data_IF_334276255748
#
_entry.id   IF_334276255748
#
_cell.length_a   1.000
_cell.length_b   1.000
_cell.length_c   1.000
_cell.angle_alpha   90.00
_cell.angle_beta   90.00
_cell.angle_gamma   90.00
#
_symmetry.space_group_name_H-M   'P 1'
#
loop_
_entity.id
_entity.type
_entity.pdbx_description
1 polymer ?
#
# COMPACT_ATOMS: atom_id res chain seq x y z
N UNK A 1 -40.44 -8.87 21.19
CA UNK A 1 -39.21 -8.32 20.13
C UNK A 1 -38.50 -9.36 19.92
N UNK A 2 -38.14 -9.16 18.64
CA UNK A 2 -37.05 -9.43 18.08
C UNK A 2 -35.53 -8.26 18.12
N UNK A 3 -34.83 -8.77 18.87
CA UNK A 3 -33.58 -7.98 18.86
C UNK A 3 -32.87 -8.61 17.42
N UNK A 4 -32.50 -7.49 16.84
CA UNK A 4 -31.16 -7.44 15.96
C UNK A 4 -30.26 -7.24 16.09
N UNK A 5 -29.16 -8.03 16.45
CA UNK A 5 -28.10 -8.34 16.68
C UNK A 5 -27.01 -7.64 15.30
N UNK A 6 -26.80 -6.20 15.36
CA UNK A 6 -26.05 -5.50 14.21
C UNK A 6 -24.28 -5.36 14.30
N UNK A 7 -24.37 -6.54 13.74
CA UNK A 7 -22.49 -6.97 13.68
C UNK A 7 -21.71 -5.55 13.06
N UNK A 8 -21.38 -4.41 13.89
CA UNK A 8 -20.62 -3.66 13.09
C UNK A 8 -19.11 -4.16 13.10
N UNK A 9 -18.73 -4.33 12.41
CA UNK A 9 -17.53 -4.72 11.29
C UNK A 9 -16.68 -3.68 12.07
N UNK A 10 -16.11 -3.44 13.65
CA UNK A 10 -14.91 -3.09 13.79
C UNK A 10 -13.66 -3.02 12.66
N UNK A 11 -13.39 -2.15 11.88
CA UNK A 11 -11.86 -2.03 11.34
C UNK A 11 -11.33 -1.52 12.70
N UNK A 12 -10.07 -2.36 12.80
CA UNK A 12 -9.06 -2.21 13.83
C UNK A 12 -8.19 -1.32 12.89
N UNK A 13 -8.17 -0.50 12.59
CA UNK A 13 -6.99 0.90 12.10
C UNK A 13 -5.73 0.64 13.51
N UNK A 14 -4.97 0.18 12.76
CA UNK A 14 -3.75 0.04 13.78
C UNK A 14 -3.02 1.03 12.88
N UNK A 15 -3.00 1.91 13.93
CA UNK A 15 -2.40 3.11 13.79
C UNK A 15 -0.59 2.69 14.37
N UNK A 16 0.19 2.85 13.88
CA UNK A 16 1.45 2.12 13.85
C UNK A 16 2.25 4.22 14.37
N UNK A 17 3.10 3.25 15.41
CA UNK A 17 3.55 3.99 15.96
C UNK A 17 4.73 4.98 15.17
N UNK A 18 4.66 6.69 15.08
CA UNK A 18 5.91 7.45 14.45
C UNK A 18 7.57 6.58 14.32
N UNK A 19 8.24 6.20 13.88
CA UNK A 19 9.45 6.17 13.53
C UNK A 19 10.69 4.98 13.29
N UNK A 20 9.58 3.57 13.20
CA UNK A 20 10.10 2.74 12.13
C UNK A 20 9.65 2.55 11.00
N UNK A 21 10.82 2.48 9.86
CA UNK A 21 10.37 2.26 8.24
C UNK A 21 10.64 0.54 8.62
N UNK A 22 8.86 0.31 8.75
CA UNK A 22 9.37 -1.41 8.60
C UNK A 22 8.66 -2.05 7.35
N UNK A 23 9.59 -2.51 6.46
CA UNK A 23 9.61 -2.89 5.25
C UNK A 23 9.07 -4.74 6.06
N UNK A 24 8.26 -5.02 5.07
CA UNK A 24 7.70 -6.61 5.21
C UNK A 24 8.02 -6.87 4.16
N UNK A 25 9.69 -8.38 4.52
CA UNK A 25 9.43 -9.28 2.84
C UNK A 25 9.18 -10.26 3.06
N UNK A 26 7.86 -10.24 2.30
CA UNK A 26 7.23 -11.45 2.05
C UNK A 26 7.64 -12.89 2.14
N UNK A 27 8.95 -12.85 1.26
CA UNK A 27 9.89 -13.99 0.49
C UNK A 27 10.68 -14.60 2.16
N UNK A 28 10.89 -13.35 2.94
CA UNK A 28 11.50 -13.85 4.11
C UNK A 28 10.58 -13.98 5.28
N UNK A 29 9.61 -13.81 5.45
CA UNK A 29 8.67 -14.54 6.51
C UNK A 29 8.13 -15.42 5.83
N UNK A 30 8.13 -16.07 4.92
CA UNK A 30 7.77 -17.43 4.09
C UNK A 30 9.10 -18.46 4.59
N UNK A 31 10.22 -18.04 4.24
CA UNK A 31 11.13 -19.09 4.88
C UNK A 31 11.15 -19.27 6.26
N UNK A 32 11.09 -17.79 7.06
CA UNK A 32 11.19 -18.11 8.43
C UNK A 32 10.02 -18.87 9.19
N UNK A 33 8.91 -18.90 8.42
CA UNK A 33 7.91 -19.89 8.43
C UNK A 33 8.01 -21.58 8.55
N UNK A 34 8.87 -21.74 7.34
CA UNK A 34 9.57 -22.91 7.04
C UNK A 34 10.40 -23.48 7.98
N UNK A 35 11.41 -22.24 8.48
CA UNK A 35 12.11 -22.50 9.40
C UNK A 35 11.75 -23.49 10.60
N UNK A 36 10.94 -22.31 10.67
CA UNK A 36 10.04 -22.95 12.17
C UNK A 36 9.08 -23.55 12.10
N UNK A 37 8.08 -23.96 11.68
CA UNK A 37 6.73 -24.72 11.52
C UNK A 37 6.86 -26.08 10.72
N UNK A 38 8.04 -26.07 9.57
CA UNK A 38 8.01 -27.35 8.64
C UNK A 38 9.23 -28.16 8.94
N UNK A 39 10.54 -27.69 9.05
CA UNK A 39 11.85 -28.32 8.69
C UNK A 39 12.88 -27.20 8.69
N UNK A 40 13.85 -28.17 9.20
CA UNK A 40 15.05 -27.31 8.81
C UNK A 40 16.05 -27.87 7.79
N UNK A 41 17.05 -27.28 7.40
CA UNK A 41 18.05 -27.26 6.09
C UNK A 41 17.07 -27.24 4.83
N UNK A 42 16.73 -26.03 4.77
CA UNK A 42 15.37 -25.82 3.89
C UNK A 42 16.46 -26.03 2.41
N UNK A 43 15.86 -26.45 1.37
CA UNK A 43 16.80 -27.09 0.13
C UNK A 43 16.53 -26.07 -0.66
N UNK A 44 15.06 -25.83 -0.48
CA UNK A 44 14.62 -24.98 -1.81
C UNK A 44 12.89 -24.29 -1.09
N UNK A 45 12.64 -23.40 -1.93
CA UNK A 45 11.38 -23.12 -1.59
C UNK A 45 11.10 -21.75 -2.81
N UNK A 46 9.41 -21.57 -2.86
CA UNK A 46 9.43 -20.49 -4.07
C UNK A 46 7.71 -20.17 -3.80
N UNK A 47 7.54 -18.93 -4.40
CA UNK A 47 6.02 -18.33 -4.00
C UNK A 47 5.94 -18.18 -5.51
N UNK A 48 6.82 -18.58 -6.52
CA UNK A 48 6.46 -18.56 -8.29
C UNK A 48 6.73 -18.71 -8.63
N UNK A 49 7.98 -19.75 -8.71
CA UNK A 49 8.69 -21.79 -9.35
C UNK A 49 7.80 -22.63 -8.87
N UNK A 50 7.84 -23.26 -10.03
CA UNK A 50 7.89 -24.88 -9.51
C UNK A 50 9.29 -25.11 -8.50
N UNK A 51 9.01 -26.11 -7.49
CA UNK A 51 9.55 -26.85 -6.48
C UNK A 51 9.85 -28.37 -6.39
N UNK A 52 10.37 -28.93 -7.47
CA UNK A 52 10.13 -30.47 -7.77
C UNK A 52 8.76 -30.37 -8.67
N UNK A 53 7.92 -30.93 -8.15
CA UNK A 53 6.45 -31.32 -9.00
C UNK A 53 5.52 -30.47 -8.45
N UNK A 54 6.16 -29.88 -7.19
CA UNK A 54 4.56 -28.67 -6.82
C UNK A 54 4.88 -27.31 -7.55
N UNK A 55 4.11 -26.86 -7.93
CA UNK A 55 3.58 -25.49 -8.68
C UNK A 55 3.13 -24.76 -7.84
N UNK A 56 3.66 -23.67 -6.85
CA UNK A 56 3.28 -22.58 -6.10
C UNK A 56 1.67 -22.02 -7.24
N UNK A 57 0.49 -21.14 -6.20
CA UNK A 57 -0.58 -21.12 -6.80
C UNK A 57 -1.14 -19.69 -6.02
N UNK A 58 -0.24 -18.83 -5.79
CA UNK A 58 0.35 -17.46 -4.95
C UNK A 58 -0.29 -16.54 -5.68
N UNK A 59 -1.38 -15.81 -5.58
CA UNK A 59 -1.27 -14.57 -6.01
C UNK A 59 -1.79 -13.48 -4.87
N UNK A 60 -0.98 -12.17 -5.52
CA UNK A 60 -1.21 -10.94 -4.67
C UNK A 60 -2.21 -10.51 -4.91
N UNK A 61 -3.28 -9.13 -4.37
CA UNK A 61 -4.04 -8.56 -4.76
C UNK A 61 -4.24 -7.35 -3.76
N UNK A 62 -4.22 -5.57 -4.44
CA UNK A 62 -4.62 -4.93 -3.16
C UNK A 62 -5.37 -4.60 -3.44
N UNK A 63 -6.29 -4.45 -2.02
CA UNK A 63 -7.02 -3.43 -2.19
C UNK A 63 -7.47 -2.11 -2.16
N UNK A 64 -8.27 -1.79 -1.41
CA UNK A 64 -8.32 -0.06 -1.47
C UNK A 64 -7.79 0.88 -0.81
N UNK A 65 -7.22 1.55 -1.32
CA UNK A 65 -6.58 2.90 -0.37
C UNK A 65 -7.47 3.37 0.50
N UNK A 66 -7.34 3.62 1.65
CA UNK A 66 -8.34 4.48 2.37
C UNK A 66 -7.75 5.41 2.98
N UNK A 67 -7.93 6.46 3.57
CA UNK A 67 -7.70 8.02 3.93
C UNK A 67 -8.59 7.89 5.70
N UNK A 68 -7.87 8.59 6.54
CA UNK A 68 -8.59 9.34 7.89
C UNK A 68 -9.50 9.90 7.41
N UNK A 69 -10.68 9.70 8.37
CA UNK A 69 -11.89 10.61 8.34
C UNK A 69 -11.24 12.04 7.55
N UNK A 70 -11.84 13.07 7.38
CA UNK A 70 -11.26 14.67 7.03
C UNK A 70 -10.67 15.01 6.22
N UNK A 71 -10.37 14.18 5.61
CA UNK A 71 -9.18 13.92 4.13
C UNK A 71 -10.32 14.84 3.08
N UNK A 72 -10.59 15.88 3.23
CA UNK A 72 -11.08 16.56 1.84
C UNK A 72 -10.79 16.89 1.72
N UNK A 73 -10.79 17.62 -0.53
CA UNK A 73 -9.78 17.82 -1.17
C UNK A 73 -9.89 18.97 -0.88
N UNK A 74 -8.07 19.87 -1.17
CA UNK A 74 -8.21 21.24 -1.04
C UNK A 74 -8.53 21.79 -1.41
N UNK A 75 -8.62 23.31 -1.38
CA UNK A 75 -8.78 24.72 -1.79
C UNK A 75 -8.99 24.49 -3.08
N UNK A 76 -9.75 24.29 -4.26
CA UNK A 76 -9.41 25.16 -5.57
C UNK A 76 -8.95 26.40 -5.68
N UNK A 77 -7.91 26.99 -6.76
CA UNK A 77 -7.97 28.21 -6.69
C UNK A 77 -7.79 28.94 -8.14
N UNK A 78 -9.04 29.14 -8.57
CA UNK A 78 -9.29 29.40 -9.92
C UNK A 78 -8.82 30.57 -10.52
N UNK A 79 -7.80 31.23 -9.66
CA UNK A 79 -7.75 33.10 -10.37
C UNK A 79 -6.48 32.84 -10.30
N UNK A 80 -5.20 31.80 -9.33
CA UNK A 80 -4.06 31.28 -8.81
C UNK A 80 -3.56 30.54 -10.51
N UNK A 81 -2.56 31.10 -10.69
CA UNK A 81 -1.44 30.18 -11.61
C UNK A 81 -0.70 29.22 -10.34
N UNK A 82 -2.02 27.93 -10.36
CA UNK A 82 -0.91 27.40 -9.08
C UNK A 82 -0.57 26.03 -9.72
N UNK A 83 0.78 25.49 -9.00
CA UNK A 83 1.10 23.85 -9.23
C UNK A 83 1.09 23.00 -8.20
N UNK A 84 0.62 22.19 -8.74
CA UNK A 84 0.20 21.14 -7.25
C UNK A 84 1.77 19.59 -7.51
N UNK A 85 1.75 19.32 -6.32
CA UNK A 85 2.27 18.15 -6.29
C UNK A 85 1.48 17.27 -5.08
N UNK A 86 1.67 16.24 -5.62
CA UNK A 86 1.18 14.44 -5.16
C UNK A 86 2.28 13.80 -4.40
N UNK A 87 2.45 13.27 -3.18
CA UNK A 87 3.30 12.51 -2.96
C UNK A 87 2.41 11.45 -1.34
N UNK A 88 3.05 10.41 -1.53
CA UNK A 88 2.68 8.75 -1.21
C UNK A 88 3.98 8.84 0.10
N UNK A 89 4.00 8.94 1.21
CA UNK A 89 5.50 8.78 1.90
C UNK A 89 4.77 7.43 2.62
N UNK A 90 5.64 6.24 2.04
CA UNK A 90 5.00 5.06 2.55
C UNK A 90 5.74 4.47 3.85
N UNK A 91 5.49 4.22 4.47
CA UNK A 91 5.90 4.07 6.28
C UNK A 91 6.24 2.60 6.71
N UNK A 92 4.96 1.79 6.46
CA UNK A 92 5.22 0.05 6.51
C UNK A 92 4.99 0.18 4.99
N UNK A 93 6.03 -0.37 4.16
CA UNK A 93 6.24 -0.94 3.15
C UNK A 93 6.28 -2.22 2.55
N UNK A 94 6.16 -2.90 1.59
CA UNK A 94 6.18 -4.22 1.26
C UNK A 94 7.34 -4.82 0.22
N UNK A 95 8.11 -5.85 0.45
CA UNK A 95 8.56 -6.61 -0.85
C UNK A 95 8.25 -7.98 -0.89
N UNK A 96 7.96 -8.20 -2.33
CA UNK A 96 7.27 -9.16 -2.28
C UNK A 96 7.25 -9.70 -4.19
N UNK A 97 7.74 -10.68 -4.44
CA UNK A 97 7.94 -11.24 -6.00
C UNK A 97 6.87 -10.83 -6.76
N UNK A 98 5.32 -10.52 -6.27
CA UNK A 98 3.96 -9.48 -7.01
C UNK A 98 4.36 -8.57 -7.48
N UNK A 99 3.66 -8.11 -8.52
CA UNK A 99 3.18 -6.38 -8.80
C UNK A 99 2.00 -6.21 -7.87
N UNK A 100 1.77 -5.00 -7.16
CA UNK A 100 0.87 -4.51 -6.61
C UNK A 100 0.53 -3.28 -7.08
N UNK A 101 -0.07 -3.02 -8.42
CA UNK A 101 -0.90 -1.72 -8.98
C UNK A 101 -1.35 -0.97 -7.71
N UNK A 102 -1.68 0.28 -7.17
CA UNK A 102 -2.89 1.17 -7.08
C UNK A 102 -3.05 1.97 -7.96
N UNK A 103 -4.07 2.49 -8.00
CA UNK A 103 -4.73 3.39 -8.26
C UNK A 103 -5.69 4.46 -7.59
N UNK A 104 -5.22 5.85 -7.28
CA UNK A 104 -5.49 6.76 -6.56
C UNK A 104 -6.47 7.71 -7.08
N UNK A 105 -7.53 7.87 -6.77
CA UNK A 105 -8.14 9.32 -7.17
C UNK A 105 -7.68 10.65 -6.98
N UNK A 106 -7.13 11.64 -7.44
CA UNK A 106 -6.68 13.12 -6.94
C UNK A 106 -7.61 14.27 -7.68
N UNK A 107 -7.74 15.09 -6.85
CA UNK A 107 -8.35 16.62 -7.71
C UNK A 107 -7.23 17.34 -8.12
N UNK A 108 -7.03 17.69 -9.47
CA UNK A 108 -6.03 18.47 -9.83
C UNK A 108 -7.14 19.43 -10.71
N UNK A 109 -6.69 21.21 -10.36
CA UNK A 109 -7.51 21.91 -10.60
C UNK A 109 -8.96 22.12 -10.48
N UNK A 110 -9.55 21.16 -9.37
CA UNK A 110 -11.16 21.00 -9.54
C UNK A 110 -11.19 19.77 -10.12
N UNK A 111 -10.52 19.04 -11.19
CA UNK A 111 -11.13 17.90 -11.71
C UNK A 111 -10.49 16.76 -11.03
N UNK A 112 -11.40 15.71 -11.13
CA UNK A 112 -10.99 14.33 -10.71
C UNK A 112 -10.18 14.09 -11.42
N UNK A 113 -8.85 12.85 -11.29
CA UNK A 113 -7.74 12.38 -12.16
C UNK A 113 -7.33 11.32 -11.44
N UNK A 114 -6.77 10.14 -12.46
CA UNK A 114 -6.46 8.99 -11.89
C UNK A 114 -5.27 8.89 -11.99
N UNK A 115 -4.08 8.23 -10.83
CA UNK A 115 -2.84 8.19 -10.99
C UNK A 115 -2.87 6.59 -10.67
N UNK A 116 -1.80 5.68 -11.37
CA UNK A 116 -1.40 4.85 -11.03
C UNK A 116 0.40 4.71 -10.73
N UNK A 117 0.43 3.28 -9.63
CA UNK A 117 2.05 3.16 -9.02
C UNK A 117 1.70 1.79 -8.36
N UNK A 118 3.44 1.36 -8.52
CA UNK A 118 3.29 0.31 -7.95
C UNK A 118 3.51 0.11 -6.18
N UNK A 119 2.81 -0.32 -5.57
CA UNK A 119 3.16 -0.20 -3.77
C UNK A 119 4.62 -0.97 -3.62
N UNK A 120 5.00 -2.40 -4.41
CA UNK A 120 5.64 -3.20 -4.26
C UNK A 120 7.20 -2.19 -4.29
N UNK A 121 8.10 -2.35 -2.92
CA UNK A 121 8.99 -1.85 -2.86
C UNK A 121 9.04 -0.15 -3.13
N UNK A 122 7.73 0.48 -3.02
CA UNK A 122 7.78 1.54 -2.69
C UNK A 122 8.23 2.56 -1.43
N UNK A 123 8.25 3.55 -1.95
CA UNK A 123 8.75 4.53 -0.41
C UNK A 123 7.86 5.76 -0.49
N UNK A 124 8.25 6.78 -1.58
CA UNK A 124 8.03 7.84 -1.98
C UNK A 124 7.58 8.04 -3.89
N UNK A 125 6.23 7.19 -3.84
CA UNK A 125 5.55 7.45 -5.03
C UNK A 125 5.05 9.15 -5.15
N UNK A 126 5.35 9.72 -6.35
CA UNK A 126 4.84 11.02 -6.23
C UNK A 126 3.68 11.22 -7.93
N UNK A 127 3.31 12.34 -7.91
CA UNK A 127 2.76 12.76 -9.41
C UNK A 127 3.06 13.84 -9.22
N UNK A 128 3.99 14.34 -10.25
CA UNK A 128 3.84 15.85 -10.22
C UNK A 128 3.70 16.91 -11.92
N UNK A 129 2.52 16.60 -11.95
CA UNK A 129 1.65 17.00 -13.26
C UNK A 129 2.38 18.30 -13.74
N UNK A 130 2.91 18.96 -13.30
CA UNK A 130 2.93 20.45 -13.35
C UNK A 130 4.59 20.52 -13.55
N UNK A 131 5.31 19.60 -13.79
CA UNK A 131 7.12 19.37 -13.56
C UNK A 131 7.70 20.23 -13.03
N UNK A 132 7.52 20.24 -11.80
CA UNK A 132 7.97 21.19 -11.04
C UNK A 132 9.32 21.08 -10.55
N UNK A 133 10.30 21.49 -10.08
CA UNK A 133 11.41 21.12 -9.41
C UNK A 133 11.29 21.08 -8.23
N UNK A 134 11.14 20.25 -7.04
CA UNK A 134 11.29 19.84 -6.12
C UNK A 134 11.75 21.05 -4.98
N UNK A 135 12.89 21.69 -5.38
CA UNK A 135 13.48 23.09 -5.07
C UNK A 135 12.88 23.87 -5.00
N UNK A 136 11.90 24.00 -5.93
CA UNK A 136 11.09 25.47 -5.77
C UNK A 136 10.23 25.46 -4.60
N UNK A 137 10.41 25.90 -3.49
CA UNK A 137 9.66 26.57 -2.64
C UNK A 137 9.15 27.76 -2.78
N UNK A 138 8.34 28.14 -3.24
CA UNK A 138 7.59 29.75 -3.11
C UNK A 138 7.27 29.80 -2.51
N UNK A 139 7.47 30.96 -1.75
CA UNK A 139 7.15 31.46 -0.32
C UNK A 139 6.25 31.69 0.05
N UNK A 140 5.65 32.48 -0.99
CA UNK A 140 4.16 33.35 -0.95
C UNK A 140 2.88 32.77 -0.70
N UNK A 141 2.93 31.58 -1.32
CA UNK A 141 1.22 31.00 -1.22
C UNK A 141 1.34 29.44 -1.28
N UNK A 142 1.65 28.91 0.05
CA UNK A 142 1.34 27.80 -0.30
C UNK A 142 1.06 27.04 0.66
N UNK A 143 -0.11 25.63 0.08
CA UNK A 143 -1.19 24.92 1.16
C UNK A 143 -0.75 23.91 1.16
N UNK A 144 -0.43 22.87 2.28
CA UNK A 144 -0.17 21.62 2.27
C UNK A 144 -1.31 20.89 3.19
N UNK A 145 -2.01 19.85 2.68
CA UNK A 145 -2.43 18.73 3.51
C UNK A 145 -1.87 17.60 3.47
N UNK A 146 -1.76 17.13 4.59
CA UNK A 146 -1.30 15.66 5.12
C UNK A 146 -2.68 14.53 5.16
N UNK A 147 -2.19 13.38 4.82
CA UNK A 147 -3.34 12.82 5.07
C UNK A 147 -2.92 11.30 5.44
N UNK A 148 -2.82 10.30 6.53
CA UNK A 148 -2.26 9.13 6.92
C UNK A 148 -3.55 8.33 5.92
N UNK A 149 -2.58 7.34 5.29
CA UNK A 149 -3.77 6.01 4.36
C UNK A 149 -3.26 5.16 4.96
N UNK A 150 -4.16 3.87 3.70
CA UNK A 150 -4.13 2.64 4.49
C UNK A 150 -4.27 1.78 3.06
N UNK A 151 -3.69 0.66 3.23
CA UNK A 151 -3.71 -0.03 1.76
C UNK A 151 -3.64 -1.59 2.38
N UNK A 152 -4.79 -2.45 2.06
CA UNK A 152 -4.75 -3.86 2.69
C UNK A 152 -4.47 -4.25 1.59
N UNK A 153 -3.07 -5.43 1.77
CA UNK A 153 -2.53 -6.30 0.67
C UNK A 153 -2.98 -7.69 1.17
N UNK A 154 -4.02 -8.33 0.17
CA UNK A 154 -4.40 -9.91 0.39
C UNK A 154 -3.47 -10.79 -0.63
N UNK A 155 -2.74 -11.86 -0.02
CA UNK A 155 -1.69 -12.55 -0.58
C UNK A 155 -2.73 -13.82 -0.48
N UNK A 156 -3.24 -14.62 -1.37
CA UNK A 156 -3.86 -15.82 -1.71
C UNK A 156 -3.12 -17.16 -2.00
N UNK A 157 -3.17 -18.40 -2.03
CA UNK A 157 -2.79 -19.49 -2.28
C UNK A 157 -2.14 -20.84 -1.55
N UNK A 158 -0.64 -21.69 -2.46
CA UNK A 158 0.00 -22.23 -1.76
C UNK A 158 1.45 -21.61 -1.92
N UNK A 159 2.33 -21.90 -0.98
CA UNK A 159 3.64 -21.94 -2.06
C UNK A 159 4.43 -23.02 -1.42
N UNK A 160 5.04 -23.48 -2.43
CA UNK A 160 6.05 -24.82 -2.94
C UNK A 160 7.18 -24.67 -1.73
N UNK A 161 7.81 -26.10 -1.36
CA UNK A 161 8.82 -26.08 -0.31
C UNK A 161 9.69 -27.34 -0.55
N UNK A 162 10.83 -27.41 -0.07
CA UNK A 162 11.54 -28.83 0.03
C UNK A 162 12.78 -28.72 0.99
N UNK A 163 12.74 -29.37 1.79
CA UNK A 163 13.47 -29.41 3.00
C UNK A 163 14.23 -30.51 3.20
N UNK A 164 15.39 -30.90 3.99
CA UNK A 164 16.16 -31.93 4.32
C UNK A 164 16.22 -32.45 5.85
N UNK A 165 15.33 -31.79 6.16
CA UNK A 165 15.01 -32.32 8.10
C UNK A 165 13.62 -31.81 8.26
N UNK A 166 12.44 -32.77 8.43
CA UNK A 166 11.06 -32.16 8.83
C UNK A 166 11.04 -32.03 10.38
N UNK A 167 9.90 -31.18 11.10
CA UNK A 167 9.27 -31.00 12.43
C UNK A 167 8.79 -32.61 11.97
N UNK A 168 8.59 -32.50 13.43
CA UNK A 168 7.25 -34.18 13.46
C UNK A 168 6.31 -34.21 12.58
N UNK A 169 6.02 -35.08 12.11
CA UNK A 169 4.22 -35.11 11.11
C UNK A 169 4.70 -34.57 9.96
N UNK A 170 5.18 -33.57 9.12
CA UNK A 170 5.35 -32.70 8.02
C UNK A 170 6.12 -33.78 6.93
N UNK A 171 5.92 -33.24 5.51
CA UNK A 171 6.23 -34.29 4.58
C UNK A 171 7.63 -32.93 4.29
N UNK A 172 8.31 -33.75 3.65
CA UNK A 172 10.08 -33.02 2.95
C UNK A 172 9.71 -31.99 2.11
N UNK A 173 8.49 -32.50 1.45
CA UNK A 173 8.44 -31.36 0.20
C UNK A 173 6.71 -31.30 0.29
N UNK A 174 6.18 -29.93 -0.72
CA UNK A 174 4.84 -29.98 -0.69
C UNK A 174 4.33 -28.79 -1.02
N UNK A 175 3.13 -28.18 -1.07
CA UNK A 175 2.76 -27.27 -1.26
C UNK A 175 2.03 -27.04 0.23
N UNK A 176 2.02 -25.94 0.60
CA UNK A 176 1.58 -25.40 2.24
C UNK A 176 0.94 -23.43 1.91
N UNK A 177 -0.48 -23.51 2.56
CA UNK A 177 -1.34 -22.58 2.58
C UNK A 177 -0.58 -21.15 2.86
N UNK A 178 -0.71 -20.33 2.45
CA UNK A 178 0.14 -18.48 2.64
C UNK A 178 -0.39 -18.12 3.91
N UNK A 179 -1.79 -18.33 4.30
CA UNK A 179 -2.37 -17.96 5.70
C UNK A 179 -1.53 -18.40 6.86
N UNK A 180 -1.02 -19.19 7.14
CA UNK A 180 -0.31 -19.85 8.16
C UNK A 180 1.05 -19.55 8.38
N UNK A 181 0.99 -18.46 7.75
CA UNK A 181 2.80 -17.74 7.67
C UNK A 181 2.47 -16.43 8.60
N UNK A 182 1.03 -16.27 9.52
CA UNK A 182 0.81 -15.45 10.38
C UNK A 182 1.78 -15.80 11.63
N UNK A 183 1.69 -16.83 11.64
CA UNK A 183 2.07 -17.46 13.24
C UNK A 183 3.14 -16.97 13.50
N UNK A 184 4.01 -16.98 12.79
CA UNK A 184 5.18 -15.83 12.78
C UNK A 184 5.60 -14.46 13.04
N UNK A 185 4.43 -13.47 13.12
CA UNK A 185 4.81 -12.19 12.63
C UNK A 185 3.42 -11.94 13.00
N UNK A 186 3.10 -11.06 13.98
CA UNK A 186 1.83 -9.83 14.60
C UNK A 186 1.01 -8.77 13.36
N UNK A 187 1.81 -8.65 12.73
CA UNK A 187 1.15 -7.82 11.11
C UNK A 187 0.50 -8.32 10.35
N UNK A 188 0.88 -10.32 10.53
CA UNK A 188 0.09 -10.27 9.41
C UNK A 188 -1.32 -11.08 9.65
N UNK A 189 -2.02 -11.45 9.24
CA UNK A 189 -3.60 -11.24 9.71
C UNK A 189 -3.87 -12.60 8.72
N UNK A 190 -4.14 -13.94 9.52
CA UNK A 190 -4.96 -14.72 8.78
C UNK A 190 -5.89 -14.93 8.17
N UNK A 191 -6.91 -14.44 7.26
CA UNK A 191 -8.32 -14.94 7.19
C UNK A 191 -8.42 -16.21 6.82
N UNK A 192 -7.55 -17.24 6.79
CA UNK A 192 -7.95 -18.61 6.27
C UNK A 192 -6.39 -19.04 6.03
N UNK A 193 -6.81 -20.50 5.88
CA UNK A 193 -5.23 -21.42 5.49
C UNK A 193 -4.55 -20.99 4.38
N UNK A 194 -5.35 -20.31 3.36
CA UNK A 194 -4.94 -20.48 2.12
C UNK A 194 -4.45 -18.36 1.61
N UNK A 195 -5.01 -17.53 3.10
CA UNK A 195 -5.47 -16.18 2.89
C UNK A 195 -4.50 -15.04 3.83
N UNK A 196 -3.98 -15.00 3.28
CA UNK A 196 -2.54 -13.62 4.76
C UNK A 196 -3.22 -12.46 4.09
N UNK A 197 -3.47 -11.67 5.01
CA UNK A 197 -3.69 -10.26 4.90
C UNK A 197 -2.32 -9.70 6.17
N UNK A 198 -2.33 -8.28 5.22
CA UNK A 198 -1.28 -7.35 5.77
C UNK A 198 -1.71 -5.82 5.59
N UNK A 199 -1.26 -4.42 6.30
CA UNK A 199 -1.70 -3.35 5.91
C UNK A 199 -0.42 -2.44 5.19
N UNK A 200 0.24 -1.70 4.29
CA UNK A 200 0.77 -0.69 4.05
C UNK A 200 0.64 0.55 4.54
N UNK A 201 1.39 1.41 5.32
CA UNK A 201 0.85 3.01 5.19
C UNK A 201 1.81 3.72 5.19
N UNK A 202 1.06 5.18 5.22
CA UNK A 202 1.79 5.85 5.27
C UNK A 202 1.10 7.82 4.81
N UNK A 203 1.56 8.32 5.33
CA UNK A 203 1.43 9.65 4.73
C UNK A 203 1.36 10.43 3.28
N UNK A 204 0.10 10.70 2.68
CA UNK A 204 0.05 11.58 1.44
C UNK A 204 0.14 12.36 1.96
N UNK A 205 0.83 13.48 0.60
CA UNK A 205 1.02 14.63 1.03
C UNK A 205 0.58 15.33 -0.37
N UNK A 206 -0.73 16.62 -0.32
CA UNK A 206 -0.62 17.61 -1.60
C UNK A 206 -0.48 18.20 -1.07
N UNK A 207 0.67 19.14 -2.06
CA UNK A 207 1.34 20.43 -1.86
C UNK A 207 0.59 21.23 -2.95
N UNK A 208 0.23 22.74 -2.24
CA UNK A 208 -0.17 23.29 -3.72
C UNK A 208 0.22 24.71 -3.65
N UNK A 209 1.38 25.48 -4.59
CA UNK A 209 2.06 26.67 -4.40
C UNK A 209 1.60 27.47 -5.49
N UNK A 210 1.19 28.63 -5.51
CA UNK A 210 0.29 29.97 -6.08
C UNK A 210 1.49 30.71 -6.22
N UNK A 211 1.58 31.42 -7.32
CA UNK A 211 2.08 32.45 -7.52
C UNK A 211 0.94 33.90 -8.35
N UNK A 212 1.56 34.70 -6.66
CA UNK A 212 0.73 35.72 -6.89
C UNK A 212 0.57 37.05 -8.03
N UNK A 213 1.83 37.00 -8.64
CA UNK A 213 2.08 38.02 -9.97
C UNK A 213 1.53 37.15 -11.24
N UNK A 214 1.01 36.10 -10.84
CA UNK A 214 0.21 35.69 -12.20
C UNK A 214 -1.11 35.58 -12.14
N UNK A 215 -1.74 36.48 -11.99
CA UNK A 215 -3.62 36.48 -11.52
C UNK A 215 -3.84 36.62 -13.44
N UNK A 216 -4.81 35.69 -13.85
CA UNK A 216 -5.02 35.14 -14.83
C UNK A 216 -6.37 36.60 -15.11
N UNK A 217 -5.62 37.36 -15.79
CA UNK A 217 -6.91 38.51 -16.08
C UNK A 217 -8.37 37.56 -16.73
N UNK A 218 -9.52 37.47 -15.82
CA UNK A 218 -10.56 37.33 -16.41
C UNK A 218 -11.06 37.90 -17.32
N UNK A 219 -11.08 37.56 -19.01
CA UNK A 219 -11.36 38.47 -20.12
C UNK A 219 -12.59 39.35 -19.86
N UNK A 220 -12.04 40.77 -20.43
CA UNK A 220 -13.12 41.74 -20.12
C UNK A 220 -14.55 41.05 -21.00
N UNK A 221 -15.24 41.12 -19.99
CA UNK A 221 -16.82 40.97 -20.24
C UNK A 221 -17.35 41.82 -21.26
N UNK A 222 -17.24 41.92 -22.81
CA UNK A 222 -17.29 43.69 -23.63
C UNK A 222 -19.04 43.42 -23.38
N UNK A 223 -19.53 44.67 -23.00
CA UNK A 223 -21.14 45.15 -22.93
C UNK A 223 -21.54 45.36 -24.39
N UNK A 224 -22.26 44.75 -24.98
CA UNK A 224 -22.78 45.24 -26.07
C UNK A 224 -24.18 44.82 -25.75
#
# INVERSE_FOLDING_TARGET
MKLMVNVGIYLLMIVPREGTCAMLNLTDEVLYYIYTYIGKEILDYSLTQPVGKYSPTIKAEVGKLTYEDGCEQPQYFPNFNCSELYTWDIYNSTRTPFSLPVYVIVSRKGQKKIHGFDVNNATNPYWNPDDLDRSLQYTGNYSEKKCNFSIEISVTGMFAYKVKKVGDDKPKQGLHGIGRVSYINPMLVEYNDLTLAYNISGIFKHTVTCNPSKIEAKGNMEPS
#
